data_IF_662231201012
#
_entry.id   IF_662231201012
#
_cell.length_a   1.000
_cell.length_b   1.000
_cell.length_c   1.000
_cell.angle_alpha   90.00
_cell.angle_beta   90.00
_cell.angle_gamma   90.00
#
_symmetry.space_group_name_H-M   'P 1'
#
loop_
_entity.id
_entity.type
_entity.pdbx_description
1 polymer ?
#
# COMPACT_ATOMS: atom_id res chain seq x y z
N UNK A 1 -19.19 10.15 -7.97
CA UNK A 1 -17.47 9.48 -7.78
C UNK A 1 -17.00 9.96 -6.96
N UNK A 2 -16.61 9.54 -5.58
CA UNK A 2 -15.88 9.92 -4.59
C UNK A 2 -15.01 10.25 -5.08
N UNK A 3 -13.88 10.57 -4.58
CA UNK A 3 -12.61 11.35 -4.64
C UNK A 3 -11.63 9.97 -4.42
N UNK A 4 -11.15 9.43 -5.38
CA UNK A 4 -10.16 8.07 -4.86
C UNK A 4 -9.25 8.15 -3.03
N UNK A 5 -8.92 9.60 -3.30
CA UNK A 5 -7.75 9.38 -1.71
C UNK A 5 -9.14 9.40 -0.76
N UNK A 6 -10.35 9.76 -0.68
CA UNK A 6 -11.00 9.94 0.22
C UNK A 6 -11.92 8.58 0.34
N UNK A 7 -11.80 7.32 -0.71
CA UNK A 7 -11.76 6.35 -0.37
C UNK A 7 -11.19 5.21 0.30
N UNK A 8 -9.68 5.73 -0.13
CA UNK A 8 -8.74 5.30 0.77
C UNK A 8 -8.01 5.62 1.83
N UNK A 9 -8.66 6.96 2.64
CA UNK A 9 -8.77 7.44 3.58
C UNK A 9 -9.68 6.53 4.64
N UNK A 10 -10.78 6.31 4.16
CA UNK A 10 -11.87 5.74 5.11
C UNK A 10 -11.67 4.11 5.08
N UNK A 11 -10.87 3.45 5.14
CA UNK A 11 -11.03 2.09 4.83
C UNK A 11 -10.26 1.47 6.43
N UNK A 12 -11.12 0.34 6.51
CA UNK A 12 -11.01 -0.18 7.81
C UNK A 12 -9.78 -0.55 8.53
N UNK A 13 -8.73 -0.62 7.74
CA UNK A 13 -7.12 -0.69 8.42
C UNK A 13 -6.86 0.91 8.29
N UNK A 14 -7.01 1.81 7.87
CA UNK A 14 -6.57 3.32 8.30
C UNK A 14 -7.30 3.96 9.40
N UNK A 15 -8.91 3.52 9.38
CA UNK A 15 -9.14 4.13 10.87
C UNK A 15 -9.22 3.44 11.88
N UNK A 16 -8.69 1.72 11.55
CA UNK A 16 -8.17 1.04 12.71
C UNK A 16 -6.83 2.03 13.22
N UNK A 17 -6.07 2.24 12.18
CA UNK A 17 -4.52 2.40 12.29
C UNK A 17 -3.96 3.95 13.50
N UNK A 18 -5.00 4.85 12.99
CA UNK A 18 -5.87 6.39 13.46
C UNK A 18 -5.87 5.56 15.08
N UNK A 19 -6.87 4.60 15.46
CA UNK A 19 -7.02 4.54 16.89
C UNK A 19 -6.30 3.76 17.66
N UNK A 20 -5.36 2.98 16.63
CA UNK A 20 -4.61 2.08 17.82
C UNK A 20 -3.14 2.82 17.65
N UNK A 21 -2.58 3.72 16.89
CA UNK A 21 -1.71 5.06 17.07
C UNK A 21 -1.68 5.63 17.63
N UNK A 22 -3.07 6.44 17.56
CA UNK A 22 -3.17 7.78 17.78
C UNK A 22 -1.86 8.51 19.12
N UNK A 23 -1.34 9.69 18.34
CA UNK A 23 -0.42 10.43 18.73
C UNK A 23 0.96 10.01 18.42
N UNK A 24 1.17 9.12 18.09
CA UNK A 24 2.06 8.84 17.52
C UNK A 24 2.68 9.09 15.86
N UNK A 25 3.63 10.00 15.69
CA UNK A 25 4.55 9.64 14.21
C UNK A 25 5.64 9.21 14.42
N UNK A 26 5.74 8.31 13.29
CA UNK A 26 6.77 7.60 13.33
C UNK A 26 8.88 7.70 12.97
N UNK A 27 8.59 9.11 13.03
CA UNK A 27 9.71 9.80 13.93
C UNK A 27 9.37 10.68 15.17
N UNK A 28 10.39 9.34 15.84
CA UNK A 28 10.24 9.38 17.58
C UNK A 28 10.56 10.50 17.80
N UNK A 29 9.72 11.02 18.88
CA UNK A 29 9.37 11.65 20.20
C UNK A 29 8.24 11.26 20.78
N UNK A 30 8.80 10.47 22.01
CA UNK A 30 6.95 10.59 23.18
C UNK A 30 7.33 12.18 23.29
N UNK A 31 6.01 13.15 23.51
CA UNK A 31 6.08 13.93 24.26
C UNK A 31 5.03 13.49 25.35
N UNK A 32 6.27 13.99 26.94
CA UNK A 32 5.98 13.33 28.13
C UNK A 32 6.07 12.38 28.24
N UNK A 33 6.63 11.97 29.73
CA UNK A 33 7.20 10.57 29.92
C UNK A 33 5.67 9.51 30.42
N UNK A 34 4.74 9.62 29.64
CA UNK A 34 3.47 8.20 29.60
C UNK A 34 4.41 7.19 29.16
N UNK A 35 4.14 6.13 30.42
CA UNK A 35 4.56 4.46 30.02
C UNK A 35 4.21 4.33 28.37
N UNK A 36 5.48 3.47 28.12
CA UNK A 36 5.40 2.90 26.44
C UNK A 36 3.86 2.21 26.28
N UNK A 37 3.46 2.93 25.24
CA UNK A 37 2.01 1.64 25.34
C UNK A 37 2.47 -0.06 24.84
N UNK A 38 2.04 -0.98 25.34
CA UNK A 38 2.02 -1.98 25.17
C UNK A 38 2.17 -2.30 23.63
N UNK A 39 1.36 -2.20 22.81
CA UNK A 39 1.39 -2.84 21.55
C UNK A 39 2.96 -1.94 20.69
N UNK A 40 3.21 -0.56 20.76
CA UNK A 40 4.47 -0.76 19.92
C UNK A 40 5.39 -1.01 20.80
N UNK A 41 5.41 -1.39 22.40
CA UNK A 41 6.49 -2.79 22.83
C UNK A 41 6.69 -3.59 22.09
N UNK A 42 5.42 -4.37 21.95
CA UNK A 42 5.70 -5.57 21.28
C UNK A 42 5.60 -5.66 19.51
N UNK A 43 5.85 -4.36 19.27
CA UNK A 43 6.09 -4.17 17.52
C UNK A 43 7.33 -3.89 17.20
N UNK A 44 8.19 -3.22 18.66
CA UNK A 44 9.56 -3.46 18.86
C UNK A 44 10.24 -4.14 19.12
N UNK A 45 9.64 -5.11 19.47
CA UNK A 45 10.13 -6.66 20.28
C UNK A 45 10.19 -7.53 18.96
N UNK A 46 9.59 -7.29 18.16
CA UNK A 46 9.10 -8.16 16.79
C UNK A 46 10.21 -7.87 15.98
N UNK A 47 10.78 -6.27 15.62
CA UNK A 47 11.71 -5.79 14.84
C UNK A 47 12.75 -6.76 15.23
N UNK A 48 13.25 -6.59 16.62
CA UNK A 48 14.06 -6.75 17.53
C UNK A 48 14.73 -8.42 17.37
N UNK A 49 13.60 -9.25 17.46
CA UNK A 49 13.70 -10.79 17.11
C UNK A 49 14.51 -10.70 15.86
N UNK A 50 13.24 -10.23 15.05
CA UNK A 50 14.04 -10.36 13.61
C UNK A 50 15.46 -9.70 13.41
N UNK A 51 15.84 -8.49 14.19
CA UNK A 51 17.26 -7.96 13.95
C UNK A 51 18.47 -9.19 14.26
N UNK A 52 18.11 -10.13 15.64
CA UNK A 52 18.68 -11.05 15.90
C UNK A 52 19.43 -12.57 15.03
N UNK A 53 18.41 -12.72 14.46
CA UNK A 53 18.23 -13.83 13.54
C UNK A 53 19.52 -13.31 12.50
N UNK A 54 20.29 -14.42 12.10
CA UNK A 54 20.82 -15.23 11.05
C UNK A 54 20.60 -14.21 9.70
N UNK A 55 21.58 -13.42 9.03
CA UNK A 55 21.06 -13.47 7.96
C UNK A 55 20.32 -13.99 6.62
N UNK A 56 21.07 -15.23 7.10
CA UNK A 56 20.59 -16.40 5.63
C UNK A 56 19.40 -17.17 6.34
N UNK A 57 18.71 -16.72 7.35
CA UNK A 57 17.76 -17.24 8.20
C UNK A 57 16.37 -18.04 6.71
N UNK A 58 15.79 -18.98 6.97
CA UNK A 58 14.41 -18.86 6.04
C UNK A 58 13.00 -17.82 6.74
N UNK A 59 13.17 -17.05 6.37
CA UNK A 59 12.39 -15.87 7.27
C UNK A 59 10.74 -16.39 7.06
N UNK A 60 10.16 -17.12 5.69
CA UNK A 60 9.31 -17.58 5.29
C UNK A 60 8.68 -18.49 6.89
N UNK A 61 9.69 -19.39 6.93
CA UNK A 61 9.63 -20.56 7.95
C UNK A 61 9.79 -20.02 9.62
N UNK A 62 10.45 -19.14 9.72
CA UNK A 62 10.54 -18.41 11.30
C UNK A 62 9.50 -18.41 12.15
N UNK A 63 9.88 -18.58 12.77
CA UNK A 63 8.43 -18.76 14.05
C UNK A 63 9.08 -17.68 15.56
N UNK A 64 8.47 -16.62 15.52
CA UNK A 64 8.43 -15.81 16.72
C UNK A 64 7.52 -16.29 17.65
N UNK A 65 8.11 -16.71 19.02
CA UNK A 65 7.30 -17.23 19.84
C UNK A 65 6.80 -16.05 21.01
N UNK A 66 5.92 -16.81 21.77
CA UNK A 66 5.25 -15.59 22.93
C UNK A 66 6.54 -15.67 23.59
N UNK A 67 7.68 -16.48 24.24
CA UNK A 67 8.69 -16.56 25.16
C UNK A 67 9.21 -15.53 24.76
N UNK A 68 9.74 -15.03 23.11
CA UNK A 68 10.75 -14.24 22.71
C UNK A 68 10.05 -13.10 22.71
N UNK A 69 8.84 -13.18 22.19
CA UNK A 69 8.34 -11.35 22.61
C UNK A 69 8.20 -11.03 24.24
N UNK A 70 8.05 -11.88 25.17
CA UNK A 70 8.15 -11.69 26.63
C UNK A 70 9.20 -11.32 27.24
N UNK A 71 10.26 -11.63 26.82
CA UNK A 71 11.71 -11.96 27.28
C UNK A 71 12.05 -10.31 26.80
N UNK A 72 12.02 -10.08 25.42
CA UNK A 72 12.19 -8.61 24.49
C UNK A 72 11.26 -7.55 25.57
N UNK A 73 10.24 -7.43 26.07
CA UNK A 73 9.51 -6.55 26.37
C UNK A 73 9.32 -6.43 28.21
N UNK A 74 10.03 -7.84 28.86
CA UNK A 74 9.82 -7.78 30.23
C UNK A 74 8.77 -7.94 31.14
N UNK A 75 7.55 -8.08 30.14
CA UNK A 75 6.35 -9.26 30.60
C UNK A 75 6.74 -10.58 31.35
N UNK A 76 6.36 -10.41 32.52
CA UNK A 76 6.19 -11.85 32.90
C UNK A 76 4.99 -13.17 32.59
N UNK A 77 4.04 -12.39 31.93
CA UNK A 77 2.94 -13.15 31.45
C UNK A 77 2.19 -12.75 30.07
N UNK A 78 1.76 -13.57 29.72
CA UNK A 78 0.92 -13.35 28.55
C UNK A 78 -0.40 -12.59 28.11
N UNK A 79 -0.57 -12.17 29.39
CA UNK A 79 -2.00 -11.67 29.41
C UNK A 79 -2.16 -10.11 28.89
N UNK A 80 -0.90 -9.31 28.72
CA UNK A 80 -1.00 -8.21 27.90
C UNK A 80 -0.63 -8.57 26.44
N UNK A 81 -0.25 -9.36 25.71
CA UNK A 81 -0.40 -9.89 24.49
C UNK A 81 -1.50 -10.36 24.13
N UNK A 82 -2.24 -10.75 24.85
CA UNK A 82 -3.42 -11.31 23.96
C UNK A 82 -4.55 -9.95 24.69
N UNK A 83 -4.67 -9.63 25.77
CA UNK A 83 -4.97 -8.39 25.80
C UNK A 83 -4.90 -7.09 24.73
N UNK A 84 -4.08 -7.06 24.04
CA UNK A 84 -3.56 -5.87 23.04
C UNK A 84 -3.82 -6.66 22.05
N UNK A 85 -3.35 -7.64 21.35
CA UNK A 85 -3.26 -9.01 20.03
C UNK A 85 -4.63 -9.56 19.73
N UNK A 86 -5.21 -10.08 20.72
CA UNK A 86 -6.14 -11.10 20.65
C UNK A 86 -7.69 -10.81 20.25
N UNK A 87 -8.11 -11.78 19.20
CA UNK A 87 -9.74 -11.73 18.63
C UNK A 87 -10.40 -11.10 19.70
N UNK A 88 -10.28 -11.25 20.86
CA UNK A 88 -11.61 -9.99 21.96
C UNK A 88 -10.43 -8.93 22.11
N UNK A 89 -9.52 -8.48 22.02
CA UNK A 89 -8.91 -7.21 22.88
C UNK A 89 -9.66 -5.90 22.08
N UNK A 90 -10.12 -5.18 22.68
CA UNK A 90 -11.06 -3.86 22.04
C UNK A 90 -10.47 -3.07 21.17
N UNK A 91 -8.81 -2.95 20.91
CA UNK A 91 -8.18 -2.36 19.46
C UNK A 91 -7.57 -3.35 18.66
N UNK A 92 -8.00 -4.96 19.07
CA UNK A 92 -7.33 -5.84 17.92
C UNK A 92 -7.87 -5.52 16.65
N UNK A 93 -6.78 -5.49 15.69
CA UNK A 93 -6.86 -5.28 13.97
C UNK A 93 -7.62 -6.36 13.64
N UNK A 94 -7.43 -7.58 14.00
CA UNK A 94 -8.28 -8.92 13.78
C UNK A 94 -10.17 -9.07 14.17
N UNK A 95 -10.15 -8.16 15.89
CA UNK A 95 -11.67 -8.15 16.11
C UNK A 95 -12.18 -7.31 14.81
N UNK A 96 -11.81 -6.20 14.38
CA UNK A 96 -12.20 -4.83 13.78
C UNK A 96 -12.61 -5.35 12.34
N UNK A 97 -11.30 -6.42 11.69
CA UNK A 97 -11.93 -7.04 10.48
C UNK A 97 -13.05 -7.66 11.07
N UNK A 98 -13.03 -8.89 11.72
CA UNK A 98 -14.19 -9.85 11.72
C UNK A 98 -13.22 -11.28 10.91
N UNK A 99 -14.17 -12.15 10.66
CA UNK A 99 -14.04 -13.59 9.55
C UNK A 99 -14.14 -13.26 8.29
N UNK A 100 -14.62 -12.34 7.39
CA UNK A 100 -15.03 -12.01 6.84
C UNK A 100 -13.70 -11.27 6.11
N UNK A 101 -13.95 -10.89 4.59
CA UNK A 101 -13.00 -10.55 3.69
C UNK A 101 -11.45 -10.24 4.03
N UNK A 102 -10.85 -9.29 4.54
CA UNK A 102 -9.55 -9.17 5.01
C UNK A 102 -9.38 -9.75 6.37
N UNK A 103 -10.40 -9.96 6.95
CA UNK A 103 -10.11 -10.79 8.56
C UNK A 103 -10.43 -12.72 8.06
N UNK A 104 -10.43 -12.63 6.76
CA UNK A 104 -9.93 -13.70 6.16
C UNK A 104 -8.45 -14.30 5.76
N UNK A 105 -7.99 -12.83 5.02
CA UNK A 105 -6.29 -13.01 4.96
C UNK A 105 -5.63 -13.49 6.20
N UNK A 106 -6.04 -13.18 7.35
CA UNK A 106 -5.50 -13.41 8.56
C UNK A 106 -5.77 -14.72 9.47
N UNK A 107 -6.63 -15.50 8.35
CA UNK A 107 -7.09 -16.64 8.72
C UNK A 107 -6.23 -17.70 10.12
N UNK A 108 -7.16 -18.19 11.11
CA UNK A 108 -5.98 -19.40 11.43
C UNK A 108 -5.01 -18.88 12.22
N UNK A 109 -4.30 -17.71 12.02
CA UNK A 109 -3.33 -17.50 13.32
C UNK A 109 -2.87 -17.06 14.67
N UNK A 110 -2.06 -17.15 15.05
CA UNK A 110 -2.04 -17.04 16.38
C UNK A 110 -2.11 -15.61 16.95
N UNK A 111 -1.78 -15.10 18.10
CA UNK A 111 -1.83 -14.16 18.57
C UNK A 111 -0.42 -13.31 18.47
N UNK A 112 0.53 -14.30 18.75
CA UNK A 112 1.98 -13.40 17.70
C UNK A 112 1.90 -13.18 16.12
N UNK A 113 0.94 -14.18 15.27
CA UNK A 113 0.97 -13.79 13.87
C UNK A 113 0.19 -12.04 13.95
N UNK A 114 -1.14 -12.12 14.69
CA UNK A 114 -1.88 -11.14 14.37
C UNK A 114 -0.49 -9.98 15.07
N UNK A 115 0.40 -9.97 16.12
CA UNK A 115 0.95 -9.10 16.42
C UNK A 115 2.16 -8.66 15.34
N UNK A 116 2.40 -9.61 14.45
CA UNK A 116 3.49 -9.21 12.97
C UNK A 116 2.47 -8.76 12.31
N UNK A 117 1.20 -9.11 11.75
CA UNK A 117 0.75 -8.62 10.90
C UNK A 117 0.26 -6.77 11.62
N UNK A 118 0.00 -6.37 12.75
CA UNK A 118 -0.01 -5.35 12.88
C UNK A 118 1.53 -4.32 12.74
N UNK A 119 2.02 -5.32 13.61
CA UNK A 119 4.04 -4.85 12.87
C UNK A 119 3.75 -4.29 11.34
N UNK A 120 3.38 -4.94 10.35
CA UNK A 120 3.35 -4.96 9.00
C UNK A 120 2.66 -3.68 8.99
N UNK A 121 1.87 -3.27 9.22
CA UNK A 121 0.72 -2.16 9.29
C UNK A 121 1.66 -0.88 9.62
N UNK A 122 2.33 -1.19 11.09
CA UNK A 122 2.73 -0.15 11.68
C UNK A 122 4.02 0.01 10.53
N UNK A 123 4.84 -0.34 10.53
CA UNK A 123 6.04 0.22 9.97
C UNK A 123 5.53 0.22 8.38
N UNK A 124 4.73 0.10 7.78
CA UNK A 124 4.01 0.48 6.75
C UNK A 124 3.74 2.10 6.83
N UNK A 125 3.27 2.01 7.31
CA UNK A 125 2.39 3.79 8.03
C UNK A 125 3.02 4.71 6.87
N UNK A 126 4.46 5.04 6.85
CA UNK A 126 5.02 6.42 6.49
C UNK A 126 5.07 6.08 4.98
N UNK A 127 5.48 4.86 3.99
CA UNK A 127 4.97 4.48 2.84
C UNK A 127 3.52 4.74 2.40
N UNK A 128 2.68 4.15 3.07
CA UNK A 128 1.48 4.91 3.05
C UNK A 128 0.89 6.03 2.97
N UNK A 129 1.43 7.06 3.99
CA UNK A 129 1.25 8.26 4.40
C UNK A 129 1.41 9.05 3.03
N UNK A 130 3.03 8.98 2.77
CA UNK A 130 3.85 9.54 1.48
C UNK A 130 3.12 9.30 0.45
N UNK A 131 2.75 8.27 0.33
CA UNK A 131 2.36 7.82 -1.16
C UNK A 131 0.55 8.81 -1.16
N UNK A 132 -0.09 8.48 -0.23
CA UNK A 132 -1.64 8.99 -0.38
C UNK A 132 -1.28 10.94 -0.64
N UNK A 133 -0.30 10.96 0.34
CA UNK A 133 0.23 12.78 -0.35
C UNK A 133 0.56 12.95 -1.37
N UNK A 134 1.31 11.98 -2.11
CA UNK A 134 1.76 11.95 -3.47
C UNK A 134 0.82 11.78 -4.39
N UNK A 135 -0.91 11.34 -4.31
CA UNK A 135 -1.31 11.35 -5.05
C UNK A 135 -2.39 12.30 -4.66
N UNK A 136 -2.87 13.03 -3.88
CA UNK A 136 -3.51 14.10 -3.40
C UNK A 136 -2.70 15.29 -4.41
N UNK A 137 -1.44 15.81 -4.26
CA UNK A 137 -0.67 16.70 -5.14
C UNK A 137 -0.99 16.35 -6.18
N UNK A 138 -1.06 14.69 -7.26
CA UNK A 138 -0.98 14.59 -8.49
C UNK A 138 -2.94 15.72 -8.61
N UNK A 139 -3.48 15.59 -8.23
CA UNK A 139 -5.31 16.20 -8.54
C UNK A 139 -5.91 15.17 -8.94
N UNK A 140 -5.63 14.66 -10.54
CA UNK A 140 -6.24 13.54 -11.07
C UNK A 140 -5.43 12.61 -11.22
N UNK A 141 -6.34 11.38 -10.60
CA UNK A 141 -5.51 10.61 -10.07
C UNK A 141 -6.18 9.29 -10.97
N UNK A 142 -5.57 8.43 -11.92
CA UNK A 142 -6.42 6.80 -12.60
C UNK A 142 -5.92 5.95 -11.32
N UNK A 143 -6.93 5.29 -11.42
CA UNK A 143 -6.85 4.09 -10.64
C UNK A 143 -5.49 3.18 -11.28
N UNK A 144 -5.37 2.81 -11.87
CA UNK A 144 -4.34 2.15 -12.33
C UNK A 144 -2.74 3.20 -12.02
N UNK A 145 -2.86 4.15 -12.09
CA UNK A 145 -1.31 4.65 -11.83
C UNK A 145 -1.37 4.66 -10.19
N UNK A 146 -2.55 4.88 -9.14
CA UNK A 146 -2.68 4.36 -7.63
C UNK A 146 -1.92 2.85 -7.54
N UNK A 147 -2.16 2.25 -8.42
CA UNK A 147 -2.05 0.91 -8.48
C UNK A 147 -0.72 0.23 -8.74
N UNK A 148 -0.33 1.14 -9.19
CA UNK A 148 1.37 1.00 -10.50
C UNK A 148 2.60 1.81 -8.95
N UNK A 149 2.11 2.71 -8.07
CA UNK A 149 2.87 3.54 -7.27
C UNK A 149 2.61 3.09 -6.09
N UNK A 150 1.46 2.18 -5.72
CA UNK A 150 1.49 0.82 -4.85
C UNK A 150 1.95 0.06 -4.68
N UNK A 151 2.30 -0.74 -5.66
CA UNK A 151 3.48 -1.79 -6.17
C UNK A 151 4.73 -1.22 -5.66
N UNK A 152 4.89 -0.20 -6.29
CA UNK A 152 6.42 0.48 -6.06
C UNK A 152 6.39 1.00 -4.67
N UNK A 153 5.48 1.44 -3.57
CA UNK A 153 6.00 1.77 -1.99
C UNK A 153 5.68 0.43 -1.31
N UNK A 154 5.43 -0.52 -1.43
CA UNK A 154 5.19 -1.80 -1.38
C UNK A 154 6.82 -2.09 -1.30
N UNK A 155 7.05 -2.48 -2.94
CA UNK A 155 8.52 -2.61 -2.80
C UNK A 155 9.67 -1.77 -1.89
N UNK A 156 9.94 -0.36 -2.10
CA UNK A 156 10.12 0.14 -1.26
C UNK A 156 9.77 0.28 0.33
N UNK A 157 8.87 -0.32 1.12
CA UNK A 157 9.11 -0.76 2.20
C UNK A 157 9.63 -1.98 2.27
N UNK A 158 9.39 -3.08 1.60
CA UNK A 158 10.35 -4.56 1.12
C UNK A 158 11.72 -4.43 1.56
N UNK A 159 12.19 -3.56 0.95
CA UNK A 159 13.76 -3.29 0.55
C UNK A 159 14.47 -2.63 2.37
N UNK A 160 13.55 -1.81 3.25
CA UNK A 160 13.81 -1.06 3.78
C UNK A 160 13.48 -1.96 5.21
N UNK A 161 12.22 -2.91 4.88
CA UNK A 161 11.89 -4.25 5.79
C UNK A 161 12.09 -5.11 5.46
N UNK A 162 13.56 -5.80 4.88
CA UNK A 162 13.60 -7.17 4.30
C UNK A 162 12.70 -8.28 5.41
N UNK A 163 13.34 -8.50 6.49
CA UNK A 163 12.86 -9.74 7.22
C UNK A 163 11.39 -9.33 7.83
N UNK A 164 10.87 -8.50 7.79
CA UNK A 164 9.81 -8.12 7.96
C UNK A 164 8.74 -8.67 7.02
N UNK A 165 9.27 -8.28 5.59
CA UNK A 165 8.78 -8.60 4.56
C UNK A 165 8.37 -10.11 4.01
N UNK A 166 9.46 -10.41 4.56
CA UNK A 166 9.52 -12.19 4.29
C UNK A 166 8.85 -13.12 5.60
N UNK A 167 8.65 -12.46 7.04
CA UNK A 167 8.09 -13.37 7.73
C UNK A 167 6.44 -13.72 7.30
N UNK A 168 5.96 -15.17 7.92
CA UNK A 168 4.72 -15.30 7.70
C UNK A 168 4.51 -15.63 6.04
N UNK A 169 5.37 -16.07 5.01
CA UNK A 169 5.14 -16.07 3.68
C UNK A 169 4.79 -15.01 2.99
N UNK A 170 5.52 -13.97 3.40
CA UNK A 170 4.93 -13.02 2.71
C UNK A 170 4.12 -12.10 2.72
N UNK A 171 3.55 -12.53 3.63
CA UNK A 171 1.99 -11.82 4.17
C UNK A 171 2.43 -10.36 3.71
N UNK A 172 1.03 -9.26 2.86
CA UNK A 172 1.70 -8.01 3.11
C UNK A 172 1.09 -7.48 4.34
N UNK A 173 1.13 -5.77 4.71
CA UNK A 173 0.65 -5.13 5.45
C UNK A 173 -1.12 -4.98 4.80
N UNK A 174 -1.85 -5.22 5.89
CA UNK A 174 -3.21 -5.33 5.14
C UNK A 174 -3.53 -3.94 5.06
N UNK A 175 -3.07 -3.23 5.02
CA UNK A 175 -3.24 -1.70 4.55
C UNK A 175 -3.03 -1.86 2.84
N UNK A 176 -2.03 -1.96 2.56
CA UNK A 176 -1.54 -2.22 1.35
C UNK A 176 -2.72 -3.42 0.47
N UNK A 177 -3.08 -4.40 1.12
CA UNK A 177 -4.25 -5.26 0.51
C UNK A 177 -5.42 -4.30 0.86
N UNK A 178 -6.22 -3.73 1.74
CA UNK A 178 -7.13 -3.09 1.70
C UNK A 178 -7.25 -1.89 0.51
N UNK A 179 -6.05 -1.22 0.21
CA UNK A 179 -5.68 0.23 -0.59
C UNK A 179 -5.96 -0.57 -1.78
N UNK A 180 -5.32 -1.86 -2.76
CA UNK A 180 -5.72 -2.35 -3.78
C UNK A 180 -7.24 -2.82 -4.30
N UNK A 181 -7.81 -3.29 -2.97
CA UNK A 181 -8.58 -3.64 -3.29
C UNK A 181 -9.81 -2.15 -3.90
N UNK A 182 -9.31 -1.12 -2.67
CA UNK A 182 -10.18 0.05 -2.73
C UNK A 182 -10.09 0.77 -4.88
N UNK A 183 -8.27 0.46 -4.73
CA UNK A 183 -7.74 0.88 -6.05
C UNK A 183 -8.29 0.09 -7.33
N UNK A 184 -8.53 -1.09 -6.91
CA UNK A 184 -8.87 -1.71 -8.24
C UNK A 184 -10.96 -2.08 -8.60
N UNK A 185 -11.45 -0.78 -7.49
CA UNK A 185 -12.97 -0.41 -7.68
C UNK A 185 -13.55 -1.83 -6.69
N UNK A 186 -12.98 -2.42 -6.36
CA UNK A 186 -13.49 -3.84 -5.90
C UNK A 186 -13.57 -5.01 -6.51
N UNK A 187 -12.85 -5.04 -7.73
CA UNK A 187 -12.77 -5.97 -8.65
C UNK A 187 -11.86 -6.99 -8.35
N UNK A 188 -10.63 -6.78 -7.23
CA UNK A 188 -10.25 -7.73 -6.57
C UNK A 188 -10.95 -8.05 -5.10
N UNK A 189 -11.19 -9.52 -4.70
CA UNK A 189 -11.21 -9.58 -3.62
C UNK A 189 -10.18 -9.36 -2.99
N UNK A 190 -10.11 -9.23 -1.59
CA UNK A 190 -9.20 -9.26 -0.65
C UNK A 190 -8.22 -10.51 -0.57
N UNK A 191 -8.44 -11.95 -0.47
CA UNK A 191 -7.74 -12.84 -0.58
C UNK A 191 -6.55 -12.39 -2.25
N UNK A 192 -7.41 -12.23 -3.21
CA UNK A 192 -6.81 -12.45 -4.49
C UNK A 192 -5.49 -10.97 -4.25
N UNK A 193 -6.00 -10.20 -4.01
CA UNK A 193 -5.35 -8.76 -3.74
C UNK A 193 -4.13 -9.12 -2.69
N UNK A 194 -4.16 -10.07 -1.91
CA UNK A 194 -3.07 -10.09 -0.82
C UNK A 194 -2.04 -11.13 -1.24
N UNK A 195 -2.92 -11.93 -1.81
CA UNK A 195 -1.57 -12.86 -2.83
C UNK A 195 -0.75 -12.64 -3.63
N UNK A 196 -1.44 -11.57 -4.65
CA UNK A 196 -0.69 -10.77 -5.14
C UNK A 196 0.86 -10.07 -5.10
N UNK A 197 0.14 -9.42 -3.57
CA UNK A 197 1.01 -8.40 -2.85
C UNK A 197 1.85 -9.22 -2.19
N UNK A 198 1.87 -10.37 -2.41
CA UNK A 198 2.48 -11.78 -1.82
C UNK A 198 3.54 -11.50 -2.61
N UNK A 199 2.99 -11.52 -3.95
CA UNK A 199 3.73 -12.33 -5.18
C UNK A 199 4.71 -11.51 -5.39
N UNK A 200 4.72 -9.84 -5.01
CA UNK A 200 5.29 -8.43 -5.32
C UNK A 200 6.59 -8.39 -4.12
N UNK A 201 6.21 -9.41 -2.73
CA UNK A 201 7.08 -9.00 -1.92
C UNK A 201 8.01 -10.01 -2.40
N UNK A 202 7.79 -10.86 -2.72
CA UNK A 202 8.58 -11.78 -2.85
C UNK A 202 9.53 -11.56 -4.21
N UNK A 203 9.10 -11.03 -5.39
CA UNK A 203 9.71 -10.82 -6.42
C UNK A 203 10.68 -9.35 -5.72
N UNK A 204 10.45 -8.96 -4.79
CA UNK A 204 10.96 -7.41 -4.29
C UNK A 204 12.03 -8.10 -3.40
N UNK A 205 12.02 -9.60 -2.94
CA UNK A 205 12.64 -9.53 -2.23
C UNK A 205 13.69 -10.79 -2.87
N UNK A 206 13.45 -11.26 -3.91
CA UNK A 206 14.33 -12.16 -5.07
C UNK A 206 15.35 -11.58 -5.73
N UNK A 207 14.98 -10.46 -6.24
CA UNK A 207 15.26 -9.29 -6.96
C UNK A 207 16.39 -8.38 -5.99
N UNK A 208 17.42 -8.65 -4.94
CA UNK A 208 17.91 -8.14 -4.32
C UNK A 208 18.53 -6.63 -4.98
N UNK A 209 18.24 -5.46 -3.88
CA UNK A 209 18.93 -4.57 -4.56
C UNK A 209 18.48 -3.60 -5.81
N UNK A 210 17.56 -4.59 -6.74
CA UNK A 210 16.47 -3.78 -7.90
C UNK A 210 15.66 -2.86 -7.39
N UNK A 211 15.18 -1.78 -8.15
CA UNK A 211 14.27 -0.07 -8.06
C UNK A 211 13.28 -0.84 -7.81
N UNK A 212 12.66 -0.07 -7.16
CA UNK A 212 10.84 0.01 -7.18
C UNK A 212 10.42 -0.64 -8.61
N UNK A 213 10.83 0.22 -9.42
CA UNK A 213 10.44 0.37 -10.86
C UNK A 213 10.58 -1.16 -11.65
N UNK A 214 11.41 -1.64 -11.19
CA UNK A 214 11.54 -2.89 -11.81
C UNK A 214 10.90 -4.07 -10.95
N UNK A 215 10.87 -4.41 -10.02
CA UNK A 215 9.82 -4.93 -9.52
C UNK A 215 8.60 -4.61 -9.94
N UNK A 216 7.88 -3.30 -10.21
CA UNK A 216 6.42 -3.03 -10.88
C UNK A 216 7.09 -3.96 -12.40
N UNK A 217 7.99 -3.73 -13.21
CA UNK A 217 7.79 -4.65 -14.42
C UNK A 217 7.71 -5.50 -14.13
N UNK A 218 8.39 -6.67 -13.36
CA UNK A 218 8.06 -8.05 -13.33
C UNK A 218 6.89 -8.32 -13.41
N UNK A 219 6.01 -7.73 -12.17
CA UNK A 219 4.96 -8.16 -11.73
C UNK A 219 3.66 -7.36 -12.69
N UNK A 220 4.15 -6.44 -13.54
CA UNK A 220 3.13 -5.34 -14.21
C UNK A 220 1.75 -6.28 -14.75
N UNK A 221 2.17 -7.14 -16.12
CA UNK A 221 1.17 -7.79 -16.14
C UNK A 221 -0.07 -8.68 -15.07
N UNK A 222 0.69 -9.42 -14.18
CA UNK A 222 -0.28 -9.68 -13.20
C UNK A 222 -1.38 -8.63 -12.28
N UNK A 223 -0.57 -7.56 -12.08
CA UNK A 223 -1.32 -5.99 -11.62
C UNK A 223 -2.63 -5.68 -12.71
N UNK A 224 -2.35 -5.86 -13.96
CA UNK A 224 -3.21 -5.44 -15.05
C UNK A 224 -4.42 -6.63 -14.76
N UNK A 225 -4.26 -8.08 -14.74
CA UNK A 225 -5.12 -8.46 -14.29
C UNK A 225 -5.81 -8.91 -12.99
N UNK A 226 -5.09 -8.03 -12.27
CA UNK A 226 -5.74 -7.77 -10.66
C UNK A 226 -6.95 -6.22 -10.85
N UNK A 227 -6.32 -6.04 -11.80
CA UNK A 227 -7.35 -4.67 -11.69
C UNK A 227 -8.77 -4.76 -12.50
N UNK A 228 -8.72 -6.38 -13.03
CA UNK A 228 -9.35 -6.44 -13.95
C UNK A 228 -9.89 -4.92 -15.20
N UNK A 229 -8.90 -4.33 -15.45
CA UNK A 229 -8.98 -2.96 -16.56
C UNK A 229 -8.56 -4.11 -17.41
N UNK A 230 -8.98 -4.45 -18.45
CA UNK A 230 -9.12 -4.90 -20.00
C UNK A 230 -8.33 -3.41 -21.07
N UNK A 231 -7.54 -3.99 -21.81
CA UNK A 231 -6.96 -2.97 -22.53
C UNK A 231 -8.03 -2.09 -23.14
N UNK A 232 -8.95 -2.77 -23.75
CA UNK A 232 -9.80 -1.46 -24.22
C UNK A 232 -10.91 -0.68 -23.00
N UNK A 233 -11.05 -1.26 -21.47
CA UNK A 233 -11.72 -0.30 -20.83
C UNK A 233 -10.63 0.98 -20.62
N UNK A 234 -9.08 0.49 -20.48
CA UNK A 234 -8.68 1.66 -20.24
C UNK A 234 -8.09 2.72 -21.33
N UNK A 235 -8.22 2.09 -22.79
CA UNK A 235 -8.67 2.69 -23.68
C UNK A 235 -9.46 3.74 -23.74
N UNK A 236 -10.60 3.23 -23.00
CA UNK A 236 -11.73 4.24 -23.25
C UNK A 236 -11.45 5.42 -21.80
N UNK A 237 -10.98 5.13 -20.88
CA UNK A 237 -10.88 5.77 -19.78
C UNK A 237 -9.78 7.18 -20.29
N UNK A 238 -8.90 6.33 -20.69
CA UNK A 238 -7.70 7.39 -22.02
C UNK A 238 -8.48 7.96 -22.75
N UNK A 239 -9.20 7.42 -23.57
CA UNK A 239 -9.96 8.61 -24.49
C UNK A 239 -11.04 9.48 -23.85
N UNK A 240 -12.34 9.08 -23.01
CA UNK A 240 -12.79 10.11 -22.02
C UNK A 240 -11.89 11.06 -21.35
N UNK A 241 -10.90 10.78 -20.84
CA UNK A 241 -9.71 11.93 -19.88
C UNK A 241 -9.64 12.70 -21.16
N UNK A 242 -8.85 12.58 -22.05
CA UNK A 242 -8.39 13.20 -23.34
C UNK A 242 -9.25 13.97 -24.06
N UNK A 243 -10.63 13.54 -24.12
CA UNK A 243 -11.96 14.07 -24.46
C UNK A 243 -12.27 15.02 -23.92
N UNK A 244 -12.49 14.96 -21.93
CA UNK A 244 -12.61 16.01 -20.86
C UNK A 244 -11.62 17.51 -21.38
N UNK A 245 -10.55 17.32 -21.12
CA UNK A 245 -9.50 17.96 -21.88
C UNK A 245 -9.61 18.78 -22.92
N UNK A 246 -9.91 17.99 -23.80
CA UNK A 246 -9.96 18.66 -25.12
C UNK A 246 -11.31 19.47 -25.19
N UNK A 247 -12.35 19.39 -24.37
CA UNK A 247 -14.10 19.96 -24.47
C UNK A 247 -13.05 20.84 -23.57
N UNK A 248 -12.44 21.15 -22.26
CA UNK A 248 -11.79 22.49 -21.70
C UNK A 248 -10.94 23.53 -22.20
N UNK A 249 -10.12 22.76 -23.54
CA UNK A 249 -9.05 23.37 -24.29
C UNK A 249 -9.96 24.13 -25.13
N UNK A 250 -11.04 23.92 -25.99
CA UNK A 250 -12.20 24.46 -26.81
C UNK A 250 -12.84 25.46 -26.32
N UNK A 251 -13.37 25.44 -24.95
CA UNK A 251 -14.32 26.26 -24.39
C UNK A 251 -13.06 27.38 -24.33
N UNK A 252 -12.35 27.35 -23.54
CA UNK A 252 -10.93 28.51 -23.01
C UNK A 252 -10.77 28.98 -24.64
N UNK A 253 -10.73 28.42 -25.58
CA UNK A 253 -10.27 28.80 -27.03
C UNK A 253 -11.20 30.01 -27.06
N UNK A 254 -12.64 29.26 -27.17
CA UNK A 254 -13.74 30.68 -27.53
C UNK A 254 -13.26 32.01 -26.90
N UNK A 255 -12.49 31.72 -25.35
CA UNK A 255 -12.34 33.21 -24.45
C UNK A 255 -11.38 33.86 -24.74
N UNK A 256 -9.96 33.28 -25.29
CA UNK A 256 -9.15 33.70 -25.70
C UNK A 256 -9.12 34.81 -26.70
N UNK A 257 -8.12 35.73 -26.31
CA UNK A 257 -7.73 36.55 -27.21
C UNK A 257 -6.68 35.96 -28.79
N UNK A 258 -6.33 36.91 -29.58
CA UNK A 258 -5.61 36.07 -30.97
C UNK A 258 -4.00 35.70 -29.94
N UNK A 259 -3.44 36.34 -29.35
CA UNK A 259 -2.22 36.31 -28.99
C UNK A 259 -2.47 34.60 -27.74
N UNK A 260 -3.43 34.45 -27.12
CA UNK A 260 -3.78 33.22 -26.46
C UNK A 260 -3.78 32.62 -27.24
N UNK A 261 -4.81 32.34 -28.73
CA UNK A 261 -4.75 31.71 -29.35
C UNK A 261 -3.69 30.90 -30.00
N UNK A 262 -2.50 31.98 -30.41
CA UNK A 262 -1.38 31.65 -31.01
C UNK A 262 -0.88 31.17 -29.98
N UNK A 263 0.04 31.49 -28.64
CA UNK A 263 0.55 30.64 -28.03
C UNK A 263 0.02 29.34 -27.05
N UNK A 264 -1.19 28.74 -26.96
CA UNK A 264 -2.12 27.68 -27.04
C UNK A 264 -1.47 26.84 -28.30
N UNK A 265 -1.76 27.37 -29.47
CA UNK A 265 -1.40 26.70 -30.50
C UNK A 265 0.05 26.22 -31.00
N UNK A 266 1.01 27.25 -30.60
CA UNK A 266 2.18 26.80 -30.89
C UNK A 266 2.80 25.63 -29.55
N UNK A 267 1.75 25.30 -28.39
CA UNK A 267 1.89 24.12 -27.75
C UNK A 267 1.51 23.07 -27.99
N UNK A 268 0.10 23.14 -28.38
CA UNK A 268 -0.38 21.96 -28.83
C UNK A 268 0.02 21.47 -30.17
N UNK A 269 0.27 22.11 -30.81
CA UNK A 269 0.48 21.51 -32.02
C UNK A 269 1.87 20.58 -32.30
N UNK A 270 2.95 20.61 -31.76
CA UNK A 270 4.09 19.64 -31.93
C UNK A 270 3.62 18.54 -31.24
N UNK A 271 2.94 18.67 -30.21
CA UNK A 271 2.64 17.39 -29.38
C UNK A 271 1.25 15.91 -30.45
N UNK A 272 0.67 17.16 -30.68
CA UNK A 272 -0.09 16.35 -31.72
C UNK A 272 0.31 15.86 -33.24
N UNK A 273 1.22 17.06 -33.64
CA UNK A 273 2.01 15.97 -34.72
C UNK A 273 2.96 14.82 -34.38
N UNK A 274 3.71 15.18 -32.73
CA UNK A 274 4.13 13.86 -32.42
C UNK A 274 3.62 12.69 -32.25
N UNK A 275 2.10 12.89 -31.53
CA UNK A 275 1.45 11.47 -31.88
C UNK A 275 1.02 10.78 -33.17
N UNK A 276 0.83 11.83 -34.22
CA UNK A 276 0.05 11.12 -35.15
C UNK A 276 1.12 10.66 -35.77
N UNK A 277 2.33 10.97 -35.68
CA UNK A 277 3.79 10.24 -36.38
C UNK A 277 3.93 8.86 -35.69
N UNK A 278 3.42 9.01 -34.56
CA UNK A 278 3.89 7.57 -33.67
C UNK A 278 2.49 6.54 -34.01
N UNK A 279 1.80 6.97 -34.53
CA UNK A 279 0.20 6.17 -34.96
C UNK A 279 0.37 5.75 -36.44
N UNK A 280 1.02 6.81 -37.29
CA UNK A 280 1.65 6.24 -38.50
C UNK A 280 2.70 4.78 -38.65
N UNK A 281 3.39 4.89 -37.55
CA UNK A 281 4.30 4.04 -37.90
C UNK A 281 4.02 2.67 -37.06
N UNK A 282 2.95 2.59 -36.72
CA UNK A 282 2.64 1.20 -36.24
C UNK A 282 1.61 0.88 -37.23
N UNK A 283 1.01 1.16 -38.10
CA UNK A 283 0.64 0.43 -39.27
C UNK A 283 1.38 -0.20 -40.34
#
# INVERSE_FOLDING_TARGET
MLDLISELQRTSTARWEEDAFEGHHATGALPGGGKPRPRLLYCKAILSCLAELEPDADFATVQITRADMNGKTGHQGNATLYSTFGRQARRSLVRRLGDGGLGGVLGGRDVVGYAVAETKIWSHRPHREGWLAALDDAGHVSRRFAAETLVRVLADWAARNPRLARIGAHLPPLTAVEDLCVVSGGHASPARAAGFLATTLRTASELHGASALAVLNVVHSELMEVLAIGDADHVDELTRGVKAQLSEIEYLWQRLDACGRERLASRLQPMLGDLNRRMEKDE
#
